data_IF_192041409893
#
_entry.id   IF_192041409893
#
_cell.length_a   1.000
_cell.length_b   1.000
_cell.length_c   1.000
_cell.angle_alpha   90.00
_cell.angle_beta   90.00
_cell.angle_gamma   90.00
#
_symmetry.space_group_name_H-M   'P 1'
#
loop_
_entity.id
_entity.type
_entity.pdbx_description
1 polymer ?
#
# COMPACT_ATOMS: atom_id res chain seq x y z
N UNK A 1 -10.77 -1.73 -4.47
CA UNK A 1 -12.38 -1.80 -4.31
C UNK A 1 -12.99 -3.47 -4.74
N UNK A 2 -14.09 -3.12 -5.94
CA UNK A 2 -14.51 -4.00 -6.90
C UNK A 2 -14.03 -5.46 -7.00
N UNK A 3 -12.44 -5.25 -7.29
CA UNK A 3 -11.15 -6.06 -7.95
C UNK A 3 -11.24 -6.84 -6.58
N UNK A 4 -10.95 -6.61 -5.12
CA UNK A 4 -10.73 -7.36 -3.93
C UNK A 4 -11.97 -8.30 -3.38
N UNK A 5 -13.23 -7.75 -3.55
CA UNK A 5 -14.33 -8.89 -3.28
C UNK A 5 -14.31 -9.96 -4.57
N UNK A 6 -14.20 -9.87 -5.85
CA UNK A 6 -14.13 -11.11 -6.87
C UNK A 6 -12.69 -11.29 -6.81
N UNK A 7 -11.62 -10.93 -6.22
CA UNK A 7 -10.68 -12.24 -5.82
C UNK A 7 -10.70 -12.83 -4.62
N UNK A 8 -11.61 -12.73 -3.67
CA UNK A 8 -11.96 -13.01 -2.11
C UNK A 8 -12.88 -14.13 -2.13
N UNK A 9 -14.38 -14.03 -3.15
CA UNK A 9 -15.12 -14.66 -3.59
C UNK A 9 -14.73 -16.33 -4.61
N UNK A 10 -13.88 -15.66 -5.32
CA UNK A 10 -13.09 -16.65 -6.40
C UNK A 10 -12.55 -17.68 -5.36
N UNK A 11 -11.45 -17.27 -4.40
CA UNK A 11 -10.81 -18.08 -3.38
C UNK A 11 -11.85 -18.49 -2.81
N UNK A 12 -12.51 -18.23 -2.44
CA UNK A 12 -13.61 -18.81 -0.98
C UNK A 12 -14.31 -20.15 -2.03
N UNK A 13 -14.85 -19.96 -3.24
CA UNK A 13 -15.21 -20.84 -4.34
C UNK A 13 -14.15 -21.62 -4.73
N UNK A 14 -12.95 -21.95 -5.11
CA UNK A 14 -12.11 -22.54 -5.03
C UNK A 14 -11.50 -23.26 -4.21
N UNK A 15 -11.79 -23.08 -2.85
CA UNK A 15 -11.69 -23.74 -1.37
C UNK A 15 -12.58 -24.50 -1.31
N UNK A 16 -13.92 -24.06 -1.28
CA UNK A 16 -14.93 -24.92 -1.24
C UNK A 16 -14.74 -26.20 -1.87
N UNK A 17 -14.62 -26.20 -3.72
CA UNK A 17 -14.71 -26.98 -4.01
C UNK A 17 -13.18 -28.00 -4.16
N UNK A 18 -12.09 -27.54 -3.56
CA UNK A 18 -11.04 -28.04 -3.07
C UNK A 18 -11.69 -29.53 -1.74
N UNK A 19 -12.28 -28.81 -1.04
CA UNK A 19 -13.11 -29.53 0.44
C UNK A 19 -14.12 -30.63 -0.03
N UNK A 20 -15.09 -30.22 -1.52
CA UNK A 20 -15.80 -31.38 -1.52
C UNK A 20 -15.28 -32.44 -2.67
N UNK A 21 -14.17 -31.86 -3.19
CA UNK A 21 -13.76 -33.45 -3.72
C UNK A 21 -12.72 -34.04 -3.34
N UNK A 22 -11.97 -33.32 -1.97
CA UNK A 22 -11.41 -34.40 -0.79
C UNK A 22 -12.47 -35.24 0.05
N UNK A 23 -13.97 -34.41 -0.01
CA UNK A 23 -14.45 -34.86 0.63
C UNK A 23 -15.51 -36.29 0.03
N UNK A 24 -15.64 -36.16 -1.27
CA UNK A 24 -15.35 -37.22 -2.46
C UNK A 24 -14.63 -38.32 -2.15
N UNK A 25 -13.58 -38.67 -1.75
CA UNK A 25 -12.37 -39.20 -2.28
C UNK A 25 -12.40 -39.68 -0.38
N UNK A 26 -13.19 -39.60 0.27
CA UNK A 26 -13.34 -40.41 1.60
C UNK A 26 -14.28 -41.08 1.41
N UNK A 27 -15.52 -40.52 0.64
CA UNK A 27 -16.81 -41.38 0.70
C UNK A 27 -16.38 -43.05 -0.03
N UNK A 28 -17.33 -43.50 0.64
CA UNK A 28 -17.06 -44.88 0.02
C UNK A 28 -17.77 -45.39 -1.55
N UNK A 29 -16.58 -45.14 -2.47
CA UNK A 29 -17.27 -45.14 -4.28
C UNK A 29 -18.00 -46.39 -4.50
N UNK A 30 -17.94 -47.02 -4.45
CA UNK A 30 -18.73 -48.35 -4.60
C UNK A 30 -20.25 -47.85 -4.46
N UNK A 31 -20.43 -47.28 -2.68
CA UNK A 31 -21.92 -47.03 -2.74
C UNK A 31 -22.36 -45.19 -3.57
N UNK A 32 -20.94 -45.05 -3.99
CA UNK A 32 -21.90 -43.85 -4.49
C UNK A 32 -21.68 -44.33 -5.88
N UNK A 33 -21.49 -45.27 -6.56
CA UNK A 33 -21.95 -46.36 -7.77
C UNK A 33 -23.15 -46.44 -7.91
N UNK A 34 -23.06 -47.39 -6.49
CA UNK A 34 -24.31 -47.82 -6.33
C UNK A 34 -25.50 -47.03 -6.59
N UNK A 35 -25.77 -45.77 -6.05
CA UNK A 35 -26.35 -44.98 -5.72
C UNK A 35 -26.99 -43.91 -7.07
N UNK A 36 -25.92 -43.91 -8.11
CA UNK A 36 -25.75 -42.63 -8.91
C UNK A 36 -25.88 -43.63 -9.93
N UNK A 37 -25.44 -44.56 -10.70
CA UNK A 37 -24.60 -45.39 -11.85
C UNK A 37 -25.48 -46.29 -12.24
N UNK A 38 -25.48 -47.41 -11.16
CA UNK A 38 -25.80 -48.54 -11.02
C UNK A 38 -27.14 -48.74 -12.21
N UNK A 39 -27.88 -47.48 -12.14
CA UNK A 39 -29.47 -47.62 -12.26
C UNK A 39 -29.68 -47.10 -13.79
N UNK A 40 -28.51 -46.96 -14.19
CA UNK A 40 -28.07 -46.68 -16.25
C UNK A 40 -27.79 -48.22 -16.53
N UNK A 41 -27.76 -49.03 -16.09
CA UNK A 41 -27.35 -50.70 -16.41
C UNK A 41 -28.25 -51.55 -16.28
N UNK A 42 -28.01 -52.35 -17.23
CA UNK A 42 -29.52 -53.48 -17.47
C UNK A 42 -28.86 -54.28 -16.35
N UNK A 43 -27.84 -54.69 -16.33
CA UNK A 43 -27.48 -55.25 -15.18
C UNK A 43 -26.56 -54.85 -14.60
N UNK A 44 -26.41 -54.26 -13.32
CA UNK A 44 -25.33 -53.26 -12.15
C UNK A 44 -24.38 -54.32 -11.80
N UNK A 45 -24.30 -55.92 -11.47
CA UNK A 45 -23.49 -56.56 -10.72
C UNK A 45 -22.44 -56.66 -11.84
N UNK A 46 -22.53 -57.47 -12.55
CA UNK A 46 -21.63 -57.41 -14.03
C UNK A 46 -20.51 -56.34 -14.77
N UNK A 47 -20.96 -54.87 -14.21
CA UNK A 47 -20.21 -53.18 -14.35
C UNK A 47 -19.89 -53.24 -13.47
N UNK A 48 -19.96 -53.85 -12.05
CA UNK A 48 -19.68 -53.15 -11.03
C UNK A 48 -17.65 -52.39 -11.24
N UNK A 49 -17.04 -51.31 -10.67
CA UNK A 49 -15.45 -51.38 -11.11
C UNK A 49 -14.83 -52.07 -10.73
N UNK A 50 -13.91 -52.48 -11.02
CA UNK A 50 -13.02 -53.45 -9.82
C UNK A 50 -12.12 -52.36 -8.81
N UNK A 51 -11.73 -52.68 -8.09
CA UNK A 51 -10.98 -52.27 -6.70
C UNK A 51 -10.20 -51.54 -7.00
N UNK A 52 -9.23 -51.73 -8.35
CA UNK A 52 -8.19 -51.41 -8.45
C UNK A 52 -8.84 -49.46 -9.50
N UNK A 53 -10.23 -49.57 -10.42
CA UNK A 53 -11.07 -48.74 -10.67
C UNK A 53 -10.74 -47.95 -9.77
N UNK A 54 -11.75 -48.10 -8.46
CA UNK A 54 -11.97 -47.25 -7.46
C UNK A 54 -11.15 -46.38 -6.66
N UNK A 55 -10.09 -47.48 -6.49
CA UNK A 55 -8.65 -46.81 -6.13
C UNK A 55 -7.97 -45.53 -7.20
N UNK A 56 -7.77 -45.68 -8.45
CA UNK A 56 -7.90 -44.62 -9.51
C UNK A 56 -8.81 -43.60 -9.23
N UNK A 57 -10.11 -43.86 -9.25
CA UNK A 57 -10.93 -42.84 -8.83
C UNK A 57 -10.78 -41.90 -8.02
N UNK A 58 -10.54 -42.41 -6.70
CA UNK A 58 -9.94 -42.17 -5.52
C UNK A 58 -8.74 -41.29 -5.70
N UNK A 59 -7.66 -41.46 -6.36
CA UNK A 59 -6.31 -40.37 -6.85
C UNK A 59 -6.51 -39.62 -7.55
N UNK A 60 -7.83 -39.85 -8.21
CA UNK A 60 -8.25 -38.53 -9.21
C UNK A 60 -8.57 -37.49 -8.53
N UNK A 61 -9.77 -37.29 -7.67
CA UNK A 61 -10.40 -36.56 -6.50
C UNK A 61 -9.32 -35.86 -5.50
N UNK A 62 -8.34 -36.82 -5.23
CA UNK A 62 -7.42 -36.02 -4.17
C UNK A 62 -6.71 -35.31 -5.48
N UNK A 63 -6.20 -35.16 -6.43
CA UNK A 63 -5.32 -34.64 -7.24
C UNK A 63 -6.24 -33.26 -7.61
N UNK A 64 -7.77 -33.58 -8.19
CA UNK A 64 -8.29 -32.76 -7.99
C UNK A 64 -8.03 -31.67 -6.84
N UNK A 65 -8.93 -32.03 -5.38
CA UNK A 65 -8.44 -31.82 -4.59
C UNK A 65 -7.12 -30.38 -4.17
N UNK A 66 -6.01 -30.94 -4.92
CA UNK A 66 -4.97 -30.37 -4.05
C UNK A 66 -4.46 -29.64 -5.54
N UNK A 67 -5.15 -29.95 -6.62
CA UNK A 67 -4.89 -28.81 -7.85
C UNK A 67 -5.62 -27.64 -7.48
N UNK A 68 -7.32 -27.84 -6.79
CA UNK A 68 -7.64 -26.25 -6.63
C UNK A 68 -7.79 -26.19 -5.39
N UNK A 69 -6.77 -26.39 -3.83
CA UNK A 69 -6.13 -26.04 -2.95
C UNK A 69 -4.80 -25.30 -3.36
N UNK A 70 -4.08 -25.39 -4.54
CA UNK A 70 -3.01 -24.96 -4.59
C UNK A 70 -3.48 -23.61 -5.76
N UNK A 71 -4.04 -24.14 -6.40
CA UNK A 71 -4.92 -22.79 -7.50
C UNK A 71 -5.65 -21.26 -6.40
N UNK A 72 -6.31 -22.26 -4.81
CA UNK A 72 -6.73 -20.94 -3.82
C UNK A 72 -5.94 -20.67 -2.99
N UNK A 73 -4.62 -21.18 -3.11
CA UNK A 73 -3.51 -20.28 -2.13
C UNK A 73 -3.00 -19.80 -3.18
N UNK A 74 -2.60 -19.49 -4.75
CA UNK A 74 -2.20 -18.63 -6.06
C UNK A 74 -3.53 -17.66 -6.15
N UNK A 75 -4.59 -17.72 -5.90
CA UNK A 75 -5.50 -16.61 -5.96
C UNK A 75 -5.61 -15.58 -4.96
N UNK A 76 -5.33 -16.38 -3.52
CA UNK A 76 -5.41 -15.78 -2.60
C UNK A 76 -3.97 -15.01 -1.91
N UNK A 77 -2.88 -15.90 -2.14
CA UNK A 77 -1.24 -14.84 -2.23
C UNK A 77 -1.71 -13.51 -3.11
N UNK A 78 -2.09 -13.78 -4.46
CA UNK A 78 -1.71 -12.73 -5.14
C UNK A 78 -2.93 -11.75 -5.01
N UNK A 79 -4.42 -11.84 -4.57
CA UNK A 79 -5.34 -10.96 -3.92
C UNK A 79 -5.50 -10.47 -2.68
N UNK A 80 -4.90 -11.05 -1.93
CA UNK A 80 -4.42 -11.00 -0.41
C UNK A 80 -3.02 -10.31 -0.60
N UNK A 81 -2.97 -8.86 -1.40
CA UNK A 81 -2.08 -8.01 -0.73
C UNK A 81 -2.79 -7.37 0.23
N UNK A 82 -2.44 -8.16 1.38
CA UNK A 82 -2.84 -6.89 2.85
C UNK A 82 -1.76 -5.92 1.95
N UNK A 83 -2.78 -4.74 1.41
CA UNK A 83 -2.06 -3.62 1.53
C UNK A 83 -1.51 -2.90 3.31
N UNK A 84 -0.23 -3.52 3.12
CA UNK A 84 0.44 -2.77 4.27
C UNK A 84 0.34 -1.07 3.69
N UNK A 85 -0.81 -0.39 4.09
CA UNK A 85 -1.03 1.14 3.59
C UNK A 85 -0.28 1.44 3.46
N UNK A 86 0.49 1.84 4.61
CA UNK A 86 1.91 2.55 3.91
C UNK A 86 2.50 2.04 3.03
N UNK A 87 3.17 2.19 1.77
CA UNK A 87 3.88 2.12 0.78
C UNK A 87 5.32 3.13 1.01
N UNK A 88 5.32 3.79 2.23
CA UNK A 88 5.77 5.00 2.81
C UNK A 88 6.64 4.05 4.35
N UNK A 89 7.71 3.91 4.07
CA UNK A 89 8.14 3.59 5.87
C UNK A 89 8.18 4.25 6.32
N UNK A 90 8.29 4.01 7.46
CA UNK A 90 8.83 5.54 9.04
C UNK A 90 10.40 6.12 8.48
N UNK A 91 11.19 5.28 7.69
CA UNK A 91 12.37 5.95 7.43
C UNK A 91 12.09 6.83 6.06
N UNK A 92 11.18 6.10 5.25
CA UNK A 92 10.78 6.93 3.80
C UNK A 92 10.17 8.60 3.92
N UNK A 93 9.09 8.15 5.17
CA UNK A 93 8.45 9.41 5.37
C UNK A 93 9.44 10.46 5.94
N UNK A 94 10.09 9.97 7.39
CA UNK A 94 11.14 10.66 7.69
C UNK A 94 12.72 11.44 6.43
N UNK A 95 12.75 10.62 5.95
CA UNK A 95 13.81 11.22 4.77
C UNK A 95 12.94 12.05 3.71
N UNK A 96 11.93 11.89 3.33
CA UNK A 96 10.99 13.08 2.32
C UNK A 96 10.93 13.72 3.67
N UNK A 97 10.67 14.12 4.79
CA UNK A 97 10.44 15.69 5.73
C UNK A 97 12.08 16.09 6.20
N UNK A 98 12.72 15.39 6.10
CA UNK A 98 14.51 16.08 6.01
C UNK A 98 14.99 16.88 4.47
N UNK A 99 14.09 15.91 3.52
CA UNK A 99 14.77 16.38 2.27
C UNK A 99 13.72 17.99 1.82
N UNK A 100 12.50 17.68 2.27
CA UNK A 100 11.46 19.36 2.30
C UNK A 100 12.26 20.25 3.14
N UNK A 101 12.94 19.77 4.43
CA UNK A 101 14.21 20.66 4.97
C UNK A 101 14.58 21.34 4.56
N UNK A 102 15.54 20.87 3.75
CA UNK A 102 17.00 20.76 2.98
C UNK A 102 16.39 21.80 1.78
N UNK A 103 15.34 21.62 1.29
CA UNK A 103 14.83 22.30 0.02
C UNK A 103 14.40 24.10 0.71
N UNK A 104 13.43 23.94 1.80
CA UNK A 104 13.40 24.92 2.59
C UNK A 104 14.57 25.78 3.11
N UNK A 105 15.29 25.31 3.47
CA UNK A 105 16.54 25.61 3.62
C UNK A 105 17.29 26.80 3.08
N UNK A 106 17.79 25.96 1.48
CA UNK A 106 18.51 26.36 0.17
C UNK A 106 17.50 27.42 -0.30
N UNK A 107 16.13 27.46 0.00
CA UNK A 107 15.06 28.91 -0.66
C UNK A 107 15.31 30.26 0.39
N UNK A 108 16.15 31.16 0.37
CA UNK A 108 16.30 32.36 1.27
C UNK A 108 15.02 33.13 0.92
N UNK A 109 14.04 32.85 1.92
CA UNK A 109 13.04 33.79 1.60
C UNK A 109 13.02 35.61 2.33
N UNK A 110 12.49 36.53 1.46
CA UNK A 110 12.24 37.61 2.25
C UNK A 110 11.78 37.97 3.38
N UNK A 111 12.76 39.23 3.41
CA UNK A 111 12.59 39.30 5.07
C UNK A 111 10.28 39.88 4.91
N UNK A 112 9.74 39.21 6.35
CA UNK A 112 8.96 39.11 6.37
C UNK A 112 7.37 38.05 5.65
N UNK A 113 8.46 37.07 4.44
CA UNK A 113 7.40 36.09 4.03
C UNK A 113 7.52 34.86 5.36
N UNK A 114 6.80 34.14 5.77
CA UNK A 114 6.69 33.43 6.82
C UNK A 114 6.69 31.88 5.57
N UNK A 115 7.00 30.71 6.59
CA UNK A 115 6.84 29.61 5.64
C UNK A 115 5.40 29.41 5.79
N UNK A 116 4.81 28.96 5.26
CA UNK A 116 2.93 28.03 5.30
C UNK A 116 3.06 26.64 4.81
N UNK A 117 1.63 26.15 5.10
CA UNK A 117 1.71 24.78 4.75
C UNK A 117 1.77 24.34 3.45
N UNK A 118 1.40 25.60 2.25
CA UNK A 118 1.78 25.34 0.97
C UNK A 118 3.60 25.26 0.53
N UNK A 119 4.14 26.24 1.20
CA UNK A 119 5.28 26.22 0.80
C UNK A 119 6.22 24.66 1.63
N UNK A 120 5.99 24.37 2.77
CA UNK A 120 6.27 22.75 2.99
C UNK A 120 5.80 21.69 2.23
N UNK A 121 4.61 21.90 1.78
CA UNK A 121 3.63 20.85 0.84
C UNK A 121 4.74 20.63 -1.32
N UNK A 122 4.60 21.90 -1.31
CA UNK A 122 5.46 22.16 -2.08
C UNK A 122 7.59 21.52 -2.31
N UNK A 123 7.73 21.79 -0.83
CA UNK A 123 9.12 21.20 -0.69
C UNK A 123 9.24 19.67 -0.34
N UNK A 124 7.92 18.96 -0.38
CA UNK A 124 8.14 17.39 -0.52
C UNK A 124 7.92 16.89 -1.81
N UNK A 125 8.91 15.96 -1.85
CA UNK A 125 9.45 15.34 -3.13
C UNK A 125 7.80 14.64 -3.87
N UNK A 126 7.90 15.58 -4.99
CA UNK A 126 6.91 15.56 -5.75
C UNK A 126 7.10 14.19 -6.97
N UNK A 127 8.36 13.66 -7.43
CA UNK A 127 9.14 12.88 -8.44
C UNK A 127 8.91 11.55 -8.16
N UNK A 128 7.73 11.12 -7.91
CA UNK A 128 8.28 9.63 -7.81
C UNK A 128 6.91 9.16 -8.82
N UNK A 129 7.24 8.30 -9.75
CA UNK A 129 5.79 7.38 -10.74
C UNK A 129 5.23 7.09 -10.19
N UNK A 130 5.01 7.13 -8.92
CA UNK A 130 3.86 6.54 -8.03
C UNK A 130 2.52 7.57 -7.59
N UNK A 131 3.25 9.03 -7.68
CA UNK A 131 2.71 9.93 -7.04
C UNK A 131 1.19 10.28 -7.68
N UNK A 132 0.01 9.08 -8.05
CA UNK A 132 -0.92 9.23 -8.45
C UNK A 132 -1.57 8.51 -6.96
N UNK A 133 -1.85 8.94 -5.96
CA UNK A 133 -3.09 8.91 -5.46
C UNK A 133 -2.81 9.21 -3.89
N UNK A 134 -1.78 8.38 -3.06
CA UNK A 134 -1.47 8.77 -1.53
C UNK A 134 -0.24 9.99 -0.98
N UNK A 135 -0.72 10.61 -0.83
CA UNK A 135 0.11 12.40 -0.50
C UNK A 135 0.41 12.12 0.89
N UNK A 136 1.49 12.13 0.69
CA UNK A 136 2.37 12.88 2.36
C UNK A 136 1.30 14.01 2.68
N UNK A 137 0.64 13.79 3.67
CA UNK A 137 0.02 15.60 4.54
C UNK A 137 0.61 16.27 5.63
N UNK A 138 0.38 17.32 5.34
CA UNK A 138 1.41 18.34 6.07
C UNK A 138 -0.12 19.39 7.18
N UNK A 139 0.34 18.92 8.06
CA UNK A 139 -0.44 19.88 8.92
C UNK A 139 0.38 21.27 9.69
N UNK A 140 -0.43 21.86 9.97
CA UNK A 140 0.24 22.95 11.14
C UNK A 140 0.24 22.61 12.49
N UNK A 141 1.07 22.44 13.42
CA UNK A 141 1.11 22.46 14.58
C UNK A 141 1.33 23.27 15.65
N UNK A 142 2.43 24.44 14.92
CA UNK A 142 2.31 25.59 15.53
C UNK A 142 3.18 26.87 14.84
N UNK A 143 3.26 27.96 14.87
CA UNK A 143 3.87 29.27 14.49
C UNK A 143 4.98 28.78 13.28
N UNK A 144 5.76 27.76 13.67
CA UNK A 144 7.01 27.26 12.57
C UNK A 144 7.18 25.95 12.60
N UNK A 145 6.21 24.93 13.47
CA UNK A 145 6.05 23.51 13.70
C UNK A 145 5.06 23.23 12.63
N UNK A 146 5.42 22.03 11.54
CA UNK A 146 4.32 21.32 10.55
C UNK A 146 4.77 19.63 11.29
N UNK A 147 3.68 18.90 10.94
CA UNK A 147 3.36 17.56 11.37
C UNK A 147 3.65 17.04 9.87
N UNK A 148 4.52 15.96 9.60
CA UNK A 148 4.06 15.49 8.40
C UNK A 148 3.62 13.96 8.31
N UNK A 149 2.85 13.54 7.48
CA UNK A 149 2.53 12.14 7.82
C UNK A 149 2.03 11.48 6.61
N UNK A 150 2.09 10.36 6.90
CA UNK A 150 1.20 9.28 5.32
C UNK A 150 0.21 9.00 6.03
N UNK A 151 -0.88 9.76 5.64
CA UNK A 151 -2.18 9.35 5.94
C UNK A 151 -2.32 8.84 7.63
N UNK A 152 -1.57 10.27 8.01
CA UNK A 152 -1.50 10.19 9.54
C UNK A 152 -1.19 9.13 10.68
N UNK A 153 -0.22 8.44 9.65
CA UNK A 153 0.87 7.07 9.84
C UNK A 153 2.28 8.26 10.18
N UNK A 154 3.19 7.24 10.92
CA UNK A 154 5.06 8.07 11.04
C UNK A 154 4.78 9.42 10.92
N UNK A 155 4.18 10.06 11.82
CA UNK A 155 4.63 11.31 12.57
C UNK A 155 5.59 12.09 12.45
N UNK A 156 6.24 12.76 11.74
CA UNK A 156 7.14 13.79 11.68
C UNK A 156 7.50 15.20 11.98
N UNK A 157 7.87 15.59 13.03
CA UNK A 157 7.56 17.12 13.52
C UNK A 157 9.28 17.41 12.77
N UNK A 158 8.43 18.79 11.38
CA UNK A 158 9.33 19.35 11.04
C UNK A 158 9.09 21.06 11.88
N UNK A 159 9.93 21.22 12.47
CA UNK A 159 10.53 22.47 13.24
C UNK A 159 11.27 23.64 12.37
N UNK A 160 10.77 24.91 12.30
CA UNK A 160 11.98 25.77 11.03
C UNK A 160 12.27 26.66 11.98
N UNK A 161 13.48 27.17 11.97
CA UNK A 161 13.90 28.19 12.67
C UNK A 161 14.48 29.71 11.54
N UNK A 162 14.08 30.41 12.26
CA UNK A 162 14.05 31.77 11.35
C UNK A 162 15.28 32.47 11.61
N UNK A 163 16.51 32.91 11.33
CA UNK A 163 17.43 34.04 11.64
C UNK A 163 17.45 35.22 10.97
N UNK A 164 18.36 36.04 11.93
CA UNK A 164 18.96 37.22 10.04
C UNK A 164 20.28 36.50 9.96
N UNK A 165 20.04 36.69 8.15
CA UNK A 165 20.98 36.50 7.67
C UNK A 165 22.10 37.87 7.81
N UNK A 166 23.15 37.38 6.88
CA UNK A 166 23.93 38.79 6.80
C UNK A 166 23.78 39.06 5.28
N UNK A 167 23.29 37.77 4.39
CA UNK A 167 23.29 38.23 2.63
C UNK A 167 21.39 39.13 2.78
N UNK A 168 21.72 39.93 1.86
CA UNK A 168 20.74 40.79 1.18
C UNK A 168 21.26 40.89 0.05
N UNK A 169 19.92 41.89 -1.07
CA UNK A 169 19.65 41.46 -1.79
C UNK A 169 19.30 43.35 -2.05
N UNK A 170 20.16 43.65 -3.09
CA UNK A 170 19.92 45.07 -3.53
C UNK A 170 18.68 45.38 -4.46
N UNK A 171 17.87 46.10 -4.01
CA UNK A 171 16.67 46.35 -5.03
C UNK A 171 17.20 47.94 -5.60
N UNK A 172 16.18 48.09 -6.93
CA UNK A 172 16.39 49.52 -7.05
C UNK A 172 15.07 50.64 -5.97
N UNK A 173 15.71 51.50 -5.92
CA UNK A 173 14.67 52.25 -4.97
C UNK A 173 13.98 52.99 -5.59
N UNK A 174 12.16 52.83 -5.93
CA UNK A 174 11.21 53.86 -6.90
C UNK A 174 11.75 55.53 -6.86
N UNK A 175 12.42 56.15 -5.99
CA UNK A 175 12.85 57.50 -6.45
C UNK A 175 14.36 57.92 -7.26
N UNK A 176 14.65 57.01 -8.01
CA UNK A 176 15.58 56.79 -9.22
C UNK A 176 17.39 56.82 -8.47
N UNK A 177 17.30 57.91 -7.49
CA UNK A 177 18.38 58.05 -6.51
C UNK A 177 18.67 56.99 -5.07
N UNK A 178 19.48 55.90 -5.72
CA UNK A 178 19.53 54.99 -4.94
C UNK A 178 19.30 53.40 -4.57
N UNK A 179 20.13 52.61 -4.24
CA UNK A 179 19.13 51.07 -4.03
C UNK A 179 19.20 50.74 -2.42
N UNK A 180 18.36 50.46 -2.38
CA UNK A 180 17.95 49.92 -0.89
C UNK A 180 18.24 48.23 -0.91
N UNK A 181 18.70 47.77 0.47
CA UNK A 181 19.27 46.23 0.67
C UNK A 181 18.31 45.95 1.43
N UNK A 182 17.74 44.98 1.54
CA UNK A 182 16.73 44.01 1.78
C UNK A 182 17.66 43.17 2.36
N UNK A 183 17.96 42.48 4.09
CA UNK A 183 18.42 41.55 4.25
C UNK A 183 17.54 40.29 4.47
N UNK A 184 18.13 39.29 4.03
CA UNK A 184 17.94 37.74 3.84
C UNK A 184 17.69 37.08 5.15
N UNK A 185 16.73 36.36 5.43
CA UNK A 185 16.17 35.50 6.56
C UNK A 185 16.61 33.79 6.52
N UNK A 186 18.06 33.53 6.69
CA UNK A 186 18.31 31.80 7.20
C UNK A 186 16.97 31.00 7.32
N UNK A 187 16.82 30.45 6.97
CA UNK A 187 15.47 29.80 7.87
C UNK A 187 16.50 27.96 7.65
N UNK A 188 16.09 27.28 9.39
CA UNK A 188 17.06 26.23 9.50
C UNK A 188 15.91 25.59 9.91
N UNK A 189 16.15 24.26 9.64
CA UNK A 189 14.88 23.30 9.63
C UNK A 189 16.02 22.15 10.86
N UNK A 190 14.69 21.27 11.15
CA UNK A 190 15.31 20.74 12.55
C UNK A 190 13.98 19.49 12.23
N UNK A 191 13.92 17.83 11.91
CA UNK A 191 13.43 16.96 11.89
C UNK A 191 13.33 16.01 12.95
N UNK A 192 12.12 15.92 13.95
CA UNK A 192 12.18 14.60 14.61
C UNK A 192 11.28 13.80 14.79
N UNK A 193 10.90 12.81 15.39
CA UNK A 193 10.29 12.17 14.93
C UNK A 193 9.29 11.98 16.26
N UNK A 194 8.00 11.89 15.52
CA UNK A 194 6.36 11.96 16.51
C UNK A 194 5.64 13.16 16.06
N UNK A 195 4.69 13.92 16.41
CA UNK A 195 3.92 15.27 16.22
C UNK A 195 4.85 16.22 17.12
N UNK A 196 4.76 17.36 16.38
CA UNK A 196 5.15 18.30 17.53
C UNK A 196 3.56 18.67 18.20
#
# INVERSE_FOLDING_TARGET
MMGDLFVIGLGIFLGLLALAFLGMAFVDQRKLWWNWRARWYRNPEANEPSDLALGRQRLSFVAAAAMMAFATYQVLSAGIVVHDESKWSQDEVRAAAEQAGRDLESSPKMQHDAVDVGDVELALPNDTEFAAEEQLTVEESGADSYVISAEGQYPQCLTLKTSRGSDSITVPNGSGDGAETVPLDRIKAEVAQGAC
#
